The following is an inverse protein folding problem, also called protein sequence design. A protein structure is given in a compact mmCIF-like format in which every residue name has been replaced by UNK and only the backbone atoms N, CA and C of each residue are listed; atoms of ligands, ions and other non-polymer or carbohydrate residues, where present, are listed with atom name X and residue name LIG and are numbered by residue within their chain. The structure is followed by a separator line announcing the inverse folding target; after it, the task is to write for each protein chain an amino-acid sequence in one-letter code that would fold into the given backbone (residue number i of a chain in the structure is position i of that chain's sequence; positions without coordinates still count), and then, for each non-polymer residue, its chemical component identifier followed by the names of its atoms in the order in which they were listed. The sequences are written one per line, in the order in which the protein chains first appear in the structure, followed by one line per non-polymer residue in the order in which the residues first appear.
data_IF_471646527691
#
_entry.id   IF_471646527691
#
_cell.length_a   1.000
_cell.length_b   1.000
_cell.length_c   1.000
_cell.angle_alpha   90.00
_cell.angle_beta   90.00
_cell.angle_gamma   90.00
#
_symmetry.space_group_name_H-M   'P 1'
#
loop_
_entity.id
_entity.type
_entity.pdbx_description
1 polymer ?
#
# COMPACT_ATOMS: atom_id res chain seq x y z
N UNK A 1 -11.43 -56.47 0.01
CA UNK A 1 -13.01 -56.51 0.67
C UNK A 1 -13.80 -56.42 0.00
N UNK A 2 -15.11 -56.70 -0.50
CA UNK A 2 -16.08 -55.72 -0.79
C UNK A 2 -17.03 -55.23 0.04
N UNK A 3 -17.70 -54.02 0.34
CA UNK A 3 -18.48 -52.88 1.12
C UNK A 3 -19.38 -54.42 1.39
N UNK A 4 -19.98 -55.53 0.49
CA UNK A 4 -21.33 -55.86 0.70
C UNK A 4 -20.19 -57.41 2.07
N UNK A 5 -19.25 -57.73 1.67
CA UNK A 5 -18.83 -58.73 3.31
C UNK A 5 -19.14 -57.76 4.75
N UNK A 6 -18.54 -56.66 4.32
CA UNK A 6 -18.44 -55.86 5.81
C UNK A 6 -19.91 -55.40 6.10
N UNK A 7 -20.82 -55.10 5.29
CA UNK A 7 -22.33 -54.77 5.64
C UNK A 7 -22.88 -56.23 5.93
N UNK A 8 -22.91 -57.50 5.24
CA UNK A 8 -23.32 -58.69 5.60
C UNK A 8 -22.89 -59.05 7.35
N UNK A 9 -21.77 -58.52 7.59
CA UNK A 9 -21.06 -58.87 8.84
C UNK A 9 -21.46 -57.78 9.86
N UNK A 10 -21.78 -56.43 9.90
CA UNK A 10 -22.58 -55.67 10.67
C UNK A 10 -23.56 -56.24 11.01
N UNK A 11 -24.57 -56.81 9.94
CA UNK A 11 -26.05 -56.97 9.95
C UNK A 11 -26.37 -58.26 10.80
N UNK A 12 -25.16 -59.69 10.60
CA UNK A 12 -25.06 -60.13 11.83
C UNK A 12 -24.71 -59.88 13.39
N UNK A 13 -23.82 -58.79 13.27
CA UNK A 13 -23.31 -58.67 14.63
C UNK A 13 -24.30 -58.04 15.50
N UNK A 14 -25.35 -56.66 14.65
CA UNK A 14 -26.52 -55.94 14.99
C UNK A 14 -28.21 -56.65 14.67
N UNK A 15 -28.13 -58.06 16.01
CA UNK A 15 -29.33 -58.58 16.26
C UNK A 15 -30.13 -57.71 16.77
N UNK A 16 -31.71 -57.74 16.36
CA UNK A 16 -32.41 -56.50 17.15
C UNK A 16 -32.95 -57.07 18.63
N UNK A 17 -32.04 -58.26 19.18
CA UNK A 17 -32.63 -58.55 20.88
C UNK A 17 -32.31 -58.38 22.18
N UNK A 18 -30.95 -57.25 21.84
CA UNK A 18 -30.14 -56.87 23.01
C UNK A 18 -29.54 -56.13 22.56
N UNK A 19 -28.84 -55.03 23.77
CA UNK A 19 -28.41 -53.78 23.71
C UNK A 19 -27.20 -53.53 23.03
N UNK A 20 -27.78 -53.09 22.08
CA UNK A 20 -26.56 -52.43 20.94
C UNK A 20 -25.47 -52.39 21.17
N UNK A 21 -25.50 -51.59 21.93
CA UNK A 21 -24.50 -50.55 22.92
C UNK A 21 -23.27 -51.95 23.51
N UNK A 22 -23.79 -52.94 23.90
CA UNK A 22 -22.56 -53.85 24.49
C UNK A 22 -22.30 -54.64 23.23
N UNK A 23 -23.40 -55.10 22.51
CA UNK A 23 -22.97 -56.22 21.52
C UNK A 23 -21.65 -55.49 20.57
N UNK A 24 -21.78 -54.19 20.12
CA UNK A 24 -20.73 -53.29 19.06
C UNK A 24 -19.63 -53.68 20.12
N UNK A 25 -19.47 -53.10 21.66
CA UNK A 25 -18.16 -53.54 22.17
C UNK A 25 -17.80 -54.47 22.79
N UNK A 26 -18.62 -55.29 22.81
CA UNK A 26 -17.74 -57.05 22.18
C UNK A 26 -17.48 -57.30 20.94
N UNK A 27 -17.79 -56.82 20.08
CA UNK A 27 -17.65 -56.94 18.82
C UNK A 27 -16.23 -56.41 18.46
N UNK A 28 -16.21 -54.63 18.90
CA UNK A 28 -14.94 -54.14 19.00
C UNK A 28 -13.92 -54.67 19.62
N UNK A 29 -13.92 -55.40 20.90
CA UNK A 29 -13.32 -56.24 21.43
C UNK A 29 -12.71 -57.54 21.23
N UNK A 30 -13.50 -58.22 20.74
CA UNK A 30 -13.05 -59.38 19.87
C UNK A 30 -12.47 -58.96 18.55
N UNK A 31 -12.72 -57.93 17.47
CA UNK A 31 -11.50 -57.27 16.37
C UNK A 31 -10.00 -57.31 17.18
N UNK A 32 -10.17 -56.39 18.27
CA UNK A 32 -9.14 -55.63 18.52
C UNK A 32 -8.33 -56.73 19.21
N UNK A 33 -8.62 -57.75 19.53
CA UNK A 33 -8.06 -58.94 19.84
C UNK A 33 -7.44 -59.93 19.07
N UNK A 34 -7.84 -59.57 17.79
CA UNK A 34 -7.50 -60.62 16.54
C UNK A 34 -6.92 -59.70 15.94
N UNK A 35 -6.64 -58.34 15.70
CA UNK A 35 -5.90 -57.80 15.42
C UNK A 35 -4.23 -57.06 16.33
N UNK A 36 -4.13 -57.79 17.60
CA UNK A 36 -3.20 -57.74 18.41
C UNK A 36 -2.64 -58.97 17.85
N UNK A 37 -3.62 -60.21 17.87
CA UNK A 37 -2.91 -61.52 17.58
C UNK A 37 -2.46 -61.46 16.07
N UNK A 38 -2.90 -60.77 15.13
CA UNK A 38 -2.05 -60.64 13.66
C UNK A 38 -0.70 -59.60 13.44
N UNK A 39 -1.03 -58.82 14.74
CA UNK A 39 0.31 -57.79 14.93
C UNK A 39 1.32 -58.90 15.18
N UNK A 40 1.22 -59.78 16.47
CA UNK A 40 2.10 -60.51 16.88
C UNK A 40 2.85 -61.71 15.62
N UNK A 41 1.84 -61.69 14.72
CA UNK A 41 2.10 -62.72 13.76
C UNK A 41 3.00 -62.26 13.09
N UNK A 42 2.98 -60.80 12.63
CA UNK A 42 3.32 -60.12 11.21
C UNK A 42 5.02 -59.72 12.21
N UNK A 43 5.16 -59.14 13.18
CA UNK A 43 6.49 -58.86 13.84
C UNK A 43 7.35 -59.94 14.00
N UNK A 44 6.46 -61.25 14.34
CA UNK A 44 7.84 -62.35 14.21
C UNK A 44 8.46 -62.76 12.85
N UNK A 45 8.03 -61.74 11.93
CA UNK A 45 8.62 -61.85 10.58
C UNK A 45 9.67 -60.67 9.94
N UNK A 46 10.70 -61.06 10.72
CA UNK A 46 12.11 -59.61 11.33
C UNK A 46 11.96 -59.25 10.08
N UNK A 47 11.78 -59.48 8.92
CA UNK A 47 11.70 -59.02 7.34
C UNK A 47 10.83 -58.57 6.45
N UNK A 48 9.78 -58.47 6.71
CA UNK A 48 8.26 -58.09 5.73
C UNK A 48 8.31 -56.48 5.67
N UNK A 49 8.10 -56.01 4.03
CA UNK A 49 8.07 -54.27 4.54
C UNK A 49 6.67 -54.26 5.19
N UNK A 50 5.56 -55.08 5.65
CA UNK A 50 4.32 -54.73 6.35
C UNK A 50 4.76 -54.83 7.62
N UNK A 51 5.84 -55.70 8.21
CA UNK A 51 6.13 -55.55 9.69
C UNK A 51 7.25 -53.89 10.40
N UNK A 52 7.86 -53.31 9.26
CA UNK A 52 8.34 -52.26 8.95
C UNK A 52 7.46 -51.30 9.35
N UNK A 53 6.47 -51.26 8.26
CA UNK A 53 5.24 -50.07 8.24
C UNK A 53 4.65 -50.54 9.64
N UNK A 54 4.11 -51.15 10.32
CA UNK A 54 3.87 -51.36 11.73
C UNK A 54 4.42 -50.97 12.51
N UNK A 55 5.59 -51.17 12.47
CA UNK A 55 6.70 -50.60 13.54
C UNK A 55 6.80 -49.01 13.85
N UNK A 56 7.14 -48.59 12.29
CA UNK A 56 6.49 -47.18 12.02
C UNK A 56 5.42 -46.48 12.58
N UNK A 57 4.59 -47.24 12.26
CA UNK A 57 3.17 -46.43 12.84
C UNK A 57 2.98 -46.66 14.07
N UNK A 58 3.21 -48.00 14.79
CA UNK A 58 3.17 -47.41 16.26
C UNK A 58 4.34 -46.38 16.87
N UNK A 59 5.88 -46.26 16.41
CA UNK A 59 6.31 -45.32 16.74
C UNK A 59 5.78 -44.12 16.64
N UNK A 60 5.29 -43.95 15.50
CA UNK A 60 4.51 -42.32 14.95
C UNK A 60 3.16 -42.00 15.82
N UNK A 61 2.67 -43.51 16.63
CA UNK A 61 1.19 -43.29 17.43
C UNK A 61 1.69 -42.73 18.86
N UNK A 62 3.20 -43.37 19.65
CA UNK A 62 3.43 -43.21 20.46
C UNK A 62 4.19 -41.41 20.81
N UNK A 63 4.56 -41.19 19.94
CA UNK A 63 5.05 -40.34 19.55
C UNK A 63 3.97 -39.21 19.96
N UNK A 64 2.86 -38.95 18.84
CA UNK A 64 1.67 -38.39 18.59
C UNK A 64 1.06 -38.11 20.35
N UNK A 65 0.77 -39.33 20.85
CA UNK A 65 0.84 -39.37 22.31
C UNK A 65 1.38 -38.54 23.05
N UNK A 66 2.59 -38.58 23.09
CA UNK A 66 3.83 -37.84 23.75
C UNK A 66 3.20 -36.40 23.81
N UNK A 67 3.24 -36.29 22.08
CA UNK A 67 2.98 -34.80 22.06
C UNK A 67 1.92 -34.17 22.53
N UNK A 68 0.30 -34.97 22.21
CA UNK A 68 -0.71 -35.00 22.82
C UNK A 68 -1.08 -34.73 24.76
N UNK A 69 0.02 -35.40 25.11
CA UNK A 69 0.38 -35.47 26.85
C UNK A 69 0.81 -34.11 26.84
N UNK A 70 2.06 -33.84 26.27
CA UNK A 70 3.14 -32.62 26.38
C UNK A 70 1.69 -30.80 26.14
N UNK A 71 1.27 -31.08 25.33
CA UNK A 71 0.21 -30.11 24.49
C UNK A 71 -0.33 -29.59 25.83
N UNK A 72 -1.36 -30.67 26.21
CA UNK A 72 -2.47 -30.92 27.52
C UNK A 72 -1.68 -30.25 28.54
N UNK A 73 -0.34 -30.86 28.81
CA UNK A 73 0.23 -30.24 30.20
C UNK A 73 0.70 -28.68 30.18
N UNK A 74 0.86 -28.23 28.82
CA UNK A 74 1.38 -27.16 28.42
C UNK A 74 0.21 -25.71 28.52
N UNK A 75 -1.08 -26.46 27.73
CA UNK A 75 -2.53 -25.75 28.03
C UNK A 75 -3.05 -25.90 29.63
N UNK A 76 -3.07 -26.68 30.23
CA UNK A 76 -3.47 -26.43 31.66
C UNK A 76 -2.29 -25.42 32.09
N UNK A 77 -0.97 -25.67 32.32
CA UNK A 77 0.05 -24.57 32.77
C UNK A 77 -0.67 -23.26 31.95
N UNK A 78 -1.32 -23.08 30.92
CA UNK A 78 -1.48 -21.99 30.80
C UNK A 78 -2.42 -21.24 31.06
N UNK A 79 -3.58 -22.50 31.20
CA UNK A 79 -5.00 -21.79 32.13
C UNK A 79 -4.45 -21.66 33.79
N UNK A 80 -3.88 -22.27 33.98
CA UNK A 80 -3.43 -21.88 35.39
C UNK A 80 -2.74 -20.64 35.40
N UNK A 81 -2.15 -19.85 34.45
CA UNK A 81 -1.32 -18.69 34.56
C UNK A 81 -2.09 -17.51 34.36
N UNK A 82 -2.93 -17.86 33.14
CA UNK A 82 -4.33 -17.01 33.29
C UNK A 82 -4.55 -15.98 34.03
N UNK A 83 -5.23 -16.31 35.20
CA UNK A 83 -5.67 -16.11 36.31
C UNK A 83 -5.01 -14.34 36.72
N UNK A 84 -3.55 -15.32 36.73
CA UNK A 84 -2.53 -13.91 37.58
C UNK A 84 -2.44 -13.25 36.33
N UNK A 85 -2.07 -13.30 35.52
CA UNK A 85 -1.69 -12.63 33.85
C UNK A 85 -2.96 -11.88 33.71
N UNK A 86 -4.28 -12.15 33.56
CA UNK A 86 -5.37 -11.60 32.87
C UNK A 86 -5.14 -10.05 33.65
N UNK A 87 -5.30 -9.31 35.19
CA UNK A 87 -5.20 -8.48 35.94
C UNK A 87 -4.11 -7.54 35.52
N UNK A 88 -3.13 -7.93 35.11
CA UNK A 88 -1.83 -7.11 34.72
C UNK A 88 -2.21 -7.28 33.22
N UNK A 89 -2.63 -7.77 32.54
CA UNK A 89 -3.11 -7.41 31.07
C UNK A 89 -4.39 -6.25 31.23
N UNK A 90 -5.21 -6.60 31.93
CA UNK A 90 -6.12 -5.62 31.89
C UNK A 90 -5.98 -4.51 32.41
N UNK A 91 -4.76 -3.82 33.42
CA UNK A 91 -3.96 -2.99 33.63
C UNK A 91 -3.26 -2.05 33.06
N UNK A 92 -2.37 -3.21 32.07
CA UNK A 92 -1.61 -3.04 31.30
C UNK A 92 -1.79 -2.77 29.55
N UNK A 93 -2.58 -3.21 29.36
CA UNK A 93 -3.65 -2.90 27.58
C UNK A 93 -3.99 -1.26 27.55
N UNK A 94 -4.93 -0.82 28.38
CA UNK A 94 -5.27 0.45 28.64
C UNK A 94 -4.21 1.31 28.06
N UNK A 95 -3.19 1.30 29.17
CA UNK A 95 -2.03 1.98 29.20
C UNK A 95 -1.25 2.27 27.66
N UNK A 96 -0.84 0.92 27.14
CA UNK A 96 -0.31 0.38 25.47
C UNK A 96 -1.19 0.97 24.75
N UNK A 97 -2.45 1.17 24.82
CA UNK A 97 -3.91 2.04 24.02
C UNK A 97 -3.63 3.25 23.52
N UNK A 98 -3.43 3.77 24.73
CA UNK A 98 -3.30 5.31 24.99
C UNK A 98 -1.76 5.66 24.68
N UNK A 99 -0.77 4.71 24.89
CA UNK A 99 0.67 5.52 24.24
C UNK A 99 0.93 5.31 22.70
N UNK A 100 -0.40 3.99 22.22
CA UNK A 100 -0.18 3.90 20.98
C UNK A 100 -0.95 5.04 20.42
N UNK A 101 -1.89 5.49 20.91
CA UNK A 101 -2.95 7.22 20.42
C UNK A 101 -1.77 8.07 20.22
N UNK A 102 -1.21 8.32 21.66
CA UNK A 102 -0.18 9.55 21.92
C UNK A 102 0.70 10.06 20.93
N UNK A 103 1.84 8.19 20.74
CA UNK A 103 2.09 8.33 19.34
C UNK A 103 2.55 8.57 17.90
N UNK A 104 0.84 8.18 17.49
CA UNK A 104 0.40 8.64 16.41
C UNK A 104 -0.06 10.08 16.24
N UNK A 105 -0.13 10.69 17.74
CA UNK A 105 -0.24 12.14 18.06
C UNK A 105 0.66 12.74 17.75
N UNK A 106 1.54 12.48 18.77
CA UNK A 106 3.34 12.99 18.26
C UNK A 106 3.23 13.13 16.71
N UNK A 107 3.28 12.08 16.36
CA UNK A 107 3.75 12.36 14.84
C UNK A 107 3.42 12.66 14.03
N UNK A 108 1.41 13.06 14.17
CA UNK A 108 1.15 13.97 13.64
C UNK A 108 1.86 15.85 13.70
N UNK A 109 1.83 16.23 14.90
CA UNK A 109 2.20 17.06 15.24
C UNK A 109 3.40 17.36 14.79
N UNK A 110 5.13 16.43 14.98
CA UNK A 110 5.84 16.62 14.71
C UNK A 110 6.06 16.84 12.85
N UNK A 111 5.48 16.45 12.31
CA UNK A 111 4.80 15.80 11.10
C UNK A 111 4.44 18.02 10.65
N UNK A 112 3.21 18.28 11.18
CA UNK A 112 2.56 19.53 11.10
C UNK A 112 3.46 20.58 11.54
N UNK A 113 4.75 20.78 12.17
CA UNK A 113 6.05 21.70 12.53
C UNK A 113 6.74 21.90 11.86
N UNK A 114 7.23 20.11 10.77
CA UNK A 114 8.14 20.51 9.92
C UNK A 114 7.73 20.84 8.53
N UNK A 115 6.46 20.54 8.29
CA UNK A 115 5.62 21.14 7.25
C UNK A 115 5.36 22.80 7.42
N UNK A 116 5.11 23.65 8.48
CA UNK A 116 5.12 24.73 8.90
C UNK A 116 6.50 25.56 8.36
N UNK A 117 7.24 24.71 9.07
CA UNK A 117 9.02 25.32 9.19
C UNK A 117 8.81 25.45 7.28
N UNK A 118 9.14 24.28 7.02
CA UNK A 118 9.20 24.29 5.66
C UNK A 118 8.39 25.47 4.86
N UNK A 119 7.01 25.28 4.93
CA UNK A 119 6.21 26.71 4.67
C UNK A 119 6.92 27.80 4.43
N UNK A 120 7.44 28.32 5.63
CA UNK A 120 7.99 29.66 5.78
C UNK A 120 9.29 29.84 4.88
N UNK A 121 9.95 28.75 4.65
CA UNK A 121 10.95 29.04 3.61
C UNK A 121 10.78 29.30 2.40
N UNK A 122 9.17 28.74 1.68
CA UNK A 122 8.83 29.34 0.51
C UNK A 122 8.12 30.87 0.76
N UNK A 123 7.20 30.91 1.94
CA UNK A 123 6.83 32.40 2.12
C UNK A 123 8.07 33.01 2.50
N UNK A 124 9.02 32.85 2.92
CA UNK A 124 10.55 33.67 2.82
C UNK A 124 11.06 33.96 1.48
N UNK A 125 11.07 32.93 0.69
CA UNK A 125 11.63 33.40 -0.22
C UNK A 125 10.43 33.75 -1.59
N UNK A 126 9.39 33.95 -1.22
CA UNK A 126 8.53 34.66 -2.18
C UNK A 126 8.62 35.99 -1.43
N UNK A 127 8.72 36.32 -0.47
CA UNK A 127 9.02 37.86 -0.03
C UNK A 127 10.27 38.50 -0.61
N UNK A 128 11.71 38.11 -0.17
CA UNK A 128 12.83 38.63 -0.97
C UNK A 128 12.66 38.44 -2.53
N UNK A 129 11.79 37.89 -2.92
CA UNK A 129 11.69 37.74 -4.46
C UNK A 129 12.66 36.80 -5.19
N UNK A 130 13.57 35.82 -4.40
CA UNK A 130 14.35 34.83 -4.89
C UNK A 130 13.98 33.74 -5.77
N UNK A 131 13.71 33.97 -6.72
CA UNK A 131 13.60 32.24 -7.83
C UNK A 131 14.11 31.08 -7.24
N UNK A 132 15.24 31.16 -7.15
CA UNK A 132 16.23 29.96 -6.85
C UNK A 132 15.70 29.21 -5.29
N UNK A 133 16.11 30.17 -4.42
CA UNK A 133 15.74 29.71 -2.63
C UNK A 133 14.12 29.55 -2.86
N UNK A 134 13.22 30.17 -4.30
CA UNK A 134 11.93 29.55 -4.22
C UNK A 134 12.17 28.00 -4.60
N UNK A 135 12.15 27.76 -5.92
CA UNK A 135 12.20 26.28 -6.13
C UNK A 135 13.12 25.51 -5.60
N UNK A 136 14.16 25.71 -4.56
CA UNK A 136 14.52 25.00 -3.52
C UNK A 136 13.53 24.41 -2.15
N UNK A 137 13.47 25.62 -2.03
CA UNK A 137 12.12 25.57 -0.97
C UNK A 137 10.55 24.70 -1.44
N UNK A 138 10.31 24.97 -2.20
CA UNK A 138 9.23 24.12 -3.09
C UNK A 138 9.86 22.45 -2.96
N UNK A 139 10.98 22.26 -3.69
CA UNK A 139 11.35 21.27 -3.83
C UNK A 139 11.72 20.18 -2.38
N UNK A 140 12.19 20.98 -1.02
CA UNK A 140 12.30 20.74 0.02
C UNK A 140 10.54 19.91 0.50
N UNK A 141 9.92 20.99 0.25
CA UNK A 141 8.70 20.87 1.00
C UNK A 141 7.83 19.72 0.62
N UNK A 142 7.97 19.33 -0.88
CA UNK A 142 6.86 18.35 -2.19
C UNK A 142 8.12 16.90 -1.44
N UNK A 143 9.29 17.15 -1.67
CA UNK A 143 10.19 15.35 -1.25
C UNK A 143 9.96 15.34 0.05
N UNK A 144 9.59 16.02 0.72
CA UNK A 144 8.88 15.78 2.52
C UNK A 144 8.05 15.36 1.96
N UNK A 145 6.96 16.08 1.52
CA UNK A 145 5.39 15.33 1.93
C UNK A 145 5.35 13.57 0.87
N UNK A 146 6.25 14.22 -0.35
CA UNK A 146 6.45 12.61 -0.98
C UNK A 146 7.06 11.82 -0.23
N UNK A 147 7.73 11.98 0.59
CA UNK A 147 8.62 10.81 1.58
C UNK A 147 7.80 10.36 2.52
N UNK A 148 7.02 11.24 3.63
CA UNK A 148 6.05 10.74 4.58
C UNK A 148 5.07 10.01 4.32
N UNK A 149 4.32 10.15 2.95
CA UNK A 149 3.35 9.51 2.42
C UNK A 149 4.08 8.51 1.64
N UNK A 150 5.20 7.93 1.29
CA UNK A 150 5.25 6.63 0.79
C UNK A 150 5.65 5.79 1.98
N UNK A 151 5.80 6.18 3.09
CA UNK A 151 6.20 5.61 4.12
C UNK A 151 4.84 5.35 4.94
N UNK A 152 4.40 6.08 5.36
CA UNK A 152 2.58 5.80 6.03
C UNK A 152 1.58 6.76 5.39
N UNK A 153 0.97 5.98 4.43
CA UNK A 153 -0.24 6.64 3.73
C UNK A 153 -1.36 7.05 4.35
N UNK A 154 -1.46 7.04 6.15
CA UNK A 154 -2.82 7.11 6.50
C UNK A 154 -2.42 8.23 7.62
N UNK A 155 -1.34 8.91 7.43
CA UNK A 155 -0.83 10.56 8.04
C UNK A 155 -1.27 11.62 7.10
N UNK A 156 -1.59 11.57 6.01
CA UNK A 156 -1.96 12.55 4.54
C UNK A 156 -3.39 13.27 5.38
N UNK A 157 -4.11 12.58 4.95
CA UNK A 157 -6.06 12.96 5.28
C UNK A 157 -6.07 14.16 6.18
N UNK A 158 -5.39 13.37 7.85
CA UNK A 158 -5.45 14.30 9.12
C UNK A 158 -4.87 15.32 9.37
N UNK A 159 -3.72 15.88 7.80
CA UNK A 159 -3.08 16.69 7.84
C UNK A 159 -2.83 18.22 6.92
N UNK A 160 -3.96 17.48 5.32
CA UNK A 160 -4.52 18.22 4.59
C UNK A 160 -5.19 18.65 4.53
N UNK A 161 -6.17 18.06 5.38
CA UNK A 161 -7.71 18.50 5.72
C UNK A 161 -7.40 19.68 6.44
N UNK A 162 -6.72 20.44 7.21
CA UNK A 162 -6.43 21.36 7.90
C UNK A 162 -5.74 22.44 7.97
N UNK A 163 -4.94 22.40 6.67
CA UNK A 163 -3.36 22.99 6.70
C UNK A 163 -3.53 23.80 5.31
N UNK A 164 -4.04 25.31 5.79
CA UNK A 164 -4.32 26.26 4.96
C UNK A 164 -2.56 26.49 4.48
N UNK A 165 -1.65 25.89 5.28
CA UNK A 165 -0.32 25.39 4.98
C UNK A 165 -0.09 25.28 3.71
N UNK A 166 -0.63 24.16 3.17
CA UNK A 166 -0.67 23.46 1.97
C UNK A 166 -0.77 24.47 0.68
N UNK A 167 -2.08 25.78 0.80
CA UNK A 167 -2.75 26.23 -0.24
C UNK A 167 -1.26 27.08 -0.42
N UNK A 168 -0.68 28.09 0.79
CA UNK A 168 0.51 28.70 0.09
C UNK A 168 1.63 28.01 -0.69
N UNK A 169 1.72 26.91 -0.52
CA UNK A 169 3.33 26.23 -1.40
C UNK A 169 2.53 25.95 -2.73
N UNK A 170 1.48 25.53 -2.75
CA UNK A 170 0.53 25.39 -4.17
C UNK A 170 0.34 27.13 -4.85
N UNK A 171 -0.30 27.90 -3.77
CA UNK A 171 0.00 29.24 -4.76
C UNK A 171 1.39 29.95 -4.99
N UNK A 172 2.37 28.85 -4.86
CA UNK A 172 3.60 29.49 -4.87
C UNK A 172 4.23 28.97 -6.19
N UNK A 173 4.04 27.82 -6.63
CA UNK A 173 3.73 27.06 -7.61
C UNK A 173 3.63 27.25 -8.30
N UNK A 174 2.36 27.79 -8.51
CA UNK A 174 1.17 28.35 -9.53
C UNK A 174 2.00 30.02 -9.85
N UNK A 175 2.19 30.29 -9.19
CA UNK A 175 3.18 31.84 -9.67
C UNK A 175 4.31 31.61 -10.35
N UNK A 176 5.27 30.73 -10.23
CA UNK A 176 6.15 29.79 -11.02
C UNK A 176 5.57 29.63 -12.56
N UNK A 177 4.17 28.74 -12.28
CA UNK A 177 4.27 28.14 -13.80
C UNK A 177 2.97 29.16 -14.71
N UNK A 178 2.48 30.09 -13.82
CA UNK A 178 2.53 31.82 -14.45
C UNK A 178 3.19 32.68 -15.05
N UNK A 179 4.79 32.76 -14.22
CA UNK A 179 5.67 33.60 -14.56
C UNK A 179 5.94 33.11 -15.80
N UNK A 180 6.34 31.59 -16.11
CA UNK A 180 6.81 30.96 -16.88
C UNK A 180 5.34 31.11 -18.53
N UNK A 181 4.16 30.43 -17.97
CA UNK A 181 3.49 31.04 -19.27
C UNK A 181 3.09 32.74 -19.81
N UNK A 182 3.77 33.65 -18.65
CA UNK A 182 4.02 35.22 -19.17
C UNK A 182 5.19 35.16 -20.09
N UNK A 183 6.28 34.19 -20.18
CA UNK A 183 7.59 34.31 -20.89
C UNK A 183 7.04 33.58 -22.08
N UNK A 184 6.54 32.59 -21.77
CA UNK A 184 5.99 31.78 -23.31
C UNK A 184 5.41 32.70 -24.53
N UNK A 185 4.08 33.78 -23.56
CA UNK A 185 3.72 34.57 -24.06
C UNK A 185 4.17 35.81 -24.49
N UNK A 186 5.15 36.15 -23.95
CA UNK A 186 5.95 37.26 -24.33
C UNK A 186 6.69 36.97 -25.76
N UNK A 187 7.16 35.33 -25.48
CA UNK A 187 8.07 34.67 -26.82
C UNK A 187 7.13 34.82 -27.95
N UNK A 188 5.72 34.68 -27.84
CA UNK A 188 4.62 33.95 -28.42
C UNK A 188 4.86 32.16 -29.30
N UNK A 189 5.44 31.28 -27.84
CA UNK A 189 5.77 30.19 -28.34
C UNK A 189 4.48 29.47 -27.71
N UNK A 190 3.85 28.28 -28.27
CA UNK A 190 4.75 28.07 -29.51
C UNK A 190 4.26 28.58 -30.66
N UNK A 191 5.42 29.20 -31.55
CA UNK A 191 5.39 30.18 -32.78
C UNK A 191 4.31 29.20 -33.72
N UNK A 192 3.58 30.59 -34.16
CA UNK A 192 2.77 30.19 -34.83
C UNK A 192 3.19 30.85 -36.25
N UNK A 193 3.92 29.86 -36.77
CA UNK A 193 3.98 30.79 -38.85
C UNK A 193 3.06 30.66 -39.15
N UNK A 194 2.36 31.98 -38.77
CA UNK A 194 1.63 32.80 -40.16
C UNK A 194 2.16 32.84 -41.48
N UNK A 195 1.63 32.41 -42.64
CA UNK A 195 1.40 32.18 -43.75
C UNK A 195 2.17 34.12 -43.96
N UNK A 196 3.48 33.58 -44.54
CA UNK A 196 4.50 34.83 -44.99
C UNK A 196 3.75 36.22 -45.06
N UNK A 197 4.14 36.82 -44.26
CA UNK A 197 4.81 38.20 -44.37
C UNK A 197 5.97 38.27 -44.61
N UNK A 198 6.36 39.17 -45.16
CA UNK A 198 7.90 39.28 -45.91
C UNK A 198 8.18 40.78 -44.86
N UNK A 199 7.71 41.09 -43.78
CA UNK A 199 8.57 41.77 -42.86
C UNK A 199 8.28 40.98 -41.40
N UNK A 200 9.75 40.55 -40.38
CA UNK A 200 9.93 40.02 -39.68
C UNK A 200 9.54 38.61 -39.21
N UNK A 201 10.69 37.77 -39.54
CA UNK A 201 11.36 36.58 -38.75
C UNK A 201 11.01 37.11 -37.38
N UNK A 202 10.39 36.28 -36.70
CA UNK A 202 10.07 36.57 -34.84
C UNK A 202 11.61 36.30 -34.78
N UNK A 203 12.42 36.85 -34.33
CA UNK A 203 14.05 36.28 -34.21
C UNK A 203 14.22 36.87 -32.62
N UNK A 204 13.91 35.51 -31.58
CA UNK A 204 14.35 35.93 -30.32
C UNK A 204 14.97 36.52 -29.97
N UNK A 205 15.54 37.55 -29.26
CA UNK A 205 17.11 37.64 -28.65
C UNK A 205 17.59 36.97 -28.19
N UNK A 206 19.24 37.20 -27.48
CA UNK A 206 20.17 36.40 -27.04
C UNK A 206 19.55 36.19 -25.30
N UNK A 207 18.94 37.58 -25.00
CA UNK A 207 18.27 37.44 -23.98
C UNK A 207 17.17 37.10 -23.18
N UNK A 208 16.25 36.89 -24.12
CA UNK A 208 15.21 36.00 -24.14
C UNK A 208 15.34 34.44 -24.48
N UNK A 209 16.36 34.19 -25.00
CA UNK A 209 16.74 32.79 -25.12
C UNK A 209 17.42 32.31 -24.00
N UNK A 210 18.26 33.13 -23.15
CA UNK A 210 18.69 33.10 -22.10
C UNK A 210 17.78 32.87 -20.59
N UNK A 211 16.76 33.73 -20.54
CA UNK A 211 15.83 33.98 -19.75
C UNK A 211 14.95 32.34 -20.08
N UNK A 212 14.76 32.01 -21.19
CA UNK A 212 13.72 30.81 -21.43
C UNK A 212 14.29 29.45 -20.96
N UNK A 213 15.47 29.44 -21.23
CA UNK A 213 17.25 28.33 -21.08
C UNK A 213 16.57 28.41 -19.36
N UNK A 214 17.00 29.35 -18.76
CA UNK A 214 17.19 29.57 -17.15
C UNK A 214 16.13 29.31 -16.49
N UNK A 215 14.83 29.82 -16.54
CA UNK A 215 13.70 29.29 -16.79
C UNK A 215 13.14 27.75 -16.56
N UNK A 216 13.36 27.19 -18.06
CA UNK A 216 13.29 25.98 -18.10
C UNK A 216 13.93 24.76 -17.66
N UNK A 217 15.45 25.51 -17.38
CA UNK A 217 15.96 24.79 -16.84
C UNK A 217 15.84 24.33 -15.37
N UNK A 218 15.43 25.57 -14.72
CA UNK A 218 14.99 25.60 -13.38
C UNK A 218 13.64 24.78 -12.37
N UNK A 219 12.84 24.93 -13.78
CA UNK A 219 11.21 24.22 -13.39
C UNK A 219 11.60 22.73 -13.55
N UNK A 220 12.81 22.51 -14.89
CA UNK A 220 12.96 21.21 -15.03
C UNK A 220 13.54 20.62 -13.72
N UNK A 221 14.08 20.83 -12.75
CA UNK A 221 14.62 20.55 -11.34
C UNK A 221 13.54 19.69 -10.42
N UNK A 222 11.97 20.30 -10.65
CA UNK A 222 11.27 19.35 -10.37
C UNK A 222 11.17 18.18 -10.66
N UNK A 223 10.97 16.65 -9.45
CA UNK A 223 10.66 15.47 -9.67
C UNK A 223 8.92 15.60 -9.78
N UNK A 224 8.87 15.39 -10.84
CA UNK A 224 7.05 14.81 -11.11
C UNK A 224 6.71 13.75 -10.71
N UNK A 225 6.60 12.99 -9.76
CA UNK A 225 6.82 11.97 -9.02
C UNK A 225 5.97 12.50 -7.47
N UNK A 226 6.59 13.77 -7.29
CA UNK A 226 6.63 14.65 -5.87
C UNK A 226 5.40 14.92 -5.68
N UNK A 227 4.85 15.95 -7.13
CA UNK A 227 3.45 16.28 -7.44
C UNK A 227 3.11 15.55 -7.10
N UNK A 228 2.77 14.03 -8.62
CA UNK A 228 1.71 13.48 -8.43
C UNK A 228 0.82 12.64 -7.29
N UNK A 229 1.39 12.78 -6.22
CA UNK A 229 1.11 12.03 -4.80
C UNK A 229 -0.08 12.95 -4.58
N UNK A 230 -0.14 14.15 -4.71
CA UNK A 230 -0.91 15.35 -4.85
C UNK A 230 -1.98 15.43 -5.06
N UNK A 231 -1.85 15.46 -6.61
CA UNK A 231 -2.79 15.78 -8.08
C UNK A 231 -3.69 14.60 -8.09
N UNK A 232 -5.16 15.37 -7.96
CA UNK A 232 -6.13 14.58 -8.58
C UNK A 232 -6.30 13.59 -9.75
N UNK A 233 -5.01 14.40 -10.64
CA UNK A 233 -4.73 14.14 -11.95
C UNK A 233 -2.80 14.26 -12.17
N UNK A 234 -2.70 13.18 -12.21
CA UNK A 234 -1.01 12.35 -12.35
C UNK A 234 -0.55 13.33 -13.30
N UNK A 235 0.39 13.75 -13.39
CA UNK A 235 1.78 14.07 -14.74
C UNK A 235 2.07 13.04 -15.08
N UNK A 236 1.98 12.95 -16.42
CA UNK A 236 3.07 11.41 -17.00
C UNK A 236 4.86 12.14 -16.47
N UNK A 237 5.17 10.92 -15.87
CA UNK A 237 6.95 10.94 -15.49
C UNK A 237 7.48 11.05 -16.38
N UNK A 238 7.66 10.36 -17.63
CA UNK A 238 8.60 10.75 -19.08
C UNK A 238 8.57 12.54 -19.16
N UNK A 239 7.94 12.74 -18.70
CA UNK A 239 7.92 14.48 -18.93
C UNK A 239 8.25 15.56 -17.74
N UNK A 240 8.96 16.68 -18.63
CA UNK A 240 9.92 17.27 -17.40
C UNK A 240 8.50 18.44 -16.79
N UNK A 241 8.50 19.22 -15.55
CA UNK A 241 7.72 19.63 -15.23
C UNK A 241 7.35 21.14 -16.09
N UNK A 242 8.37 22.12 -17.05
CA UNK A 242 7.76 22.99 -17.79
C UNK A 242 7.33 22.11 -19.24
N UNK A 243 7.36 21.16 -19.60
CA UNK A 243 6.63 20.12 -20.93
C UNK A 243 5.51 20.00 -20.54
N UNK A 244 4.97 19.89 -19.04
CA UNK A 244 3.86 19.95 -19.20
C UNK A 244 2.89 20.86 -19.07
N UNK A 245 3.52 21.96 -18.84
CA UNK A 245 3.22 23.72 -18.37
C UNK A 245 3.11 23.70 -20.34
N UNK A 246 3.71 23.70 -21.02
CA UNK A 246 4.11 24.09 -22.50
C UNK A 246 2.76 23.09 -23.32
N UNK A 247 2.49 21.91 -23.12
CA UNK A 247 1.63 20.96 -23.80
C UNK A 247 0.05 21.25 -23.36
N UNK A 248 0.35 21.20 -22.16
CA UNK A 248 -1.31 21.89 -21.25
C UNK A 248 -1.70 22.89 -22.43
N UNK A 249 -1.03 24.11 -23.06
CA UNK A 249 -1.16 25.17 -23.58
C UNK A 249 -1.67 25.12 -25.00
N UNK A 250 -0.90 24.24 -25.62
CA UNK A 250 -1.07 23.16 -26.57
C UNK A 250 -2.23 22.76 -27.32
N UNK A 251 -2.43 21.18 -26.21
CA UNK A 251 -3.50 20.36 -26.09
C UNK A 251 -4.97 21.41 -25.91
N UNK A 252 -4.69 22.44 -25.06
CA UNK A 252 -6.12 23.49 -25.28
C UNK A 252 -6.54 24.27 -26.15
N UNK A 253 -5.83 24.57 -27.03
CA UNK A 253 -5.70 24.93 -28.14
C UNK A 253 -6.20 23.55 -29.51
N UNK A 254 -5.32 21.96 -29.64
CA UNK A 254 -6.37 21.62 -30.23
C UNK A 254 -7.39 21.10 -29.89
N UNK A 255 -7.77 20.81 -28.61
CA UNK A 255 -9.15 20.73 -27.99
C UNK A 255 -9.89 21.87 -28.47
N UNK A 256 -10.06 23.01 -28.90
CA UNK A 256 -10.45 24.45 -28.99
C UNK A 256 -10.84 23.95 -30.49
N UNK A 257 -9.73 23.37 -31.48
CA UNK A 257 -10.08 23.70 -32.90
C UNK A 257 -10.33 22.04 -33.43
N UNK A 258 -10.36 20.90 -32.71
CA UNK A 258 -10.90 19.65 -33.06
C UNK A 258 -11.71 19.22 -32.41
N UNK A 259 -11.95 19.54 -31.54
CA UNK A 259 -12.80 19.18 -30.12
C UNK A 259 -14.50 20.24 -30.00
N UNK A 260 -13.80 21.37 -30.54
CA UNK A 260 -15.38 22.46 -29.87
C UNK A 260 -15.85 22.38 -31.28
N UNK A 261 -17.53 22.54 -30.77
CA UNK A 261 -18.45 22.82 -31.09
C UNK A 261 -18.57 23.90 -32.16
N UNK A 262 -19.50 24.18 -33.14
CA UNK A 262 -19.76 25.00 -34.03
C UNK A 262 -19.72 26.63 -33.27
N UNK A 263 -20.75 26.28 -32.28
CA UNK A 263 -21.25 27.78 -31.26
C UNK A 263 -20.27 28.14 -30.80
N UNK A 264 -19.36 27.53 -29.92
CA UNK A 264 -17.76 28.03 -29.32
C UNK A 264 -17.18 28.91 -30.34
N UNK A 265 -17.11 28.79 -31.39
CA UNK A 265 -16.43 29.46 -32.62
C UNK A 265 -16.54 30.31 -32.76
N UNK A 266 -18.37 31.04 -32.62
CA UNK A 266 -18.70 32.24 -32.91
C UNK A 266 -18.92 33.17 -31.86
N UNK A 267 -19.08 33.04 -30.58
CA UNK A 267 -19.43 34.07 -30.13
C UNK A 267 -18.36 34.77 -29.40
N UNK A 268 -17.38 35.05 -30.17
CA UNK A 268 -16.04 35.88 -29.73
C UNK A 268 -15.32 36.94 -31.16
N UNK A 269 -15.94 36.21 -31.99
CA UNK A 269 -15.59 37.47 -33.41
C UNK A 269 -17.14 38.48 -33.59
N UNK A 270 -17.89 39.21 -32.47
CA UNK A 270 -18.86 39.63 -32.40
C UNK A 270 -18.15 40.53 -31.17
#
# INVERSE_FOLDING_TARGET
MSLEVCTRRLNEIVCPTGDIRQQLLLAIEDITIKIERLKEIIFLSENCEISHICRTSENLKGRMEKLFEKVSNSQEKMIRLLPEVSPLYDMANPVIEECEIFEKQLRVLEFSEHLSFLESGVLSARIINDKDTLVDSLKQYFSFIYTQLSTDPDILPSVLEHSQQHKTCLDSLLYLVTDFEHLLRRLNFPVIVSEVTEDGIQTWCDDDLQLFSSDFQLLSTFKISHFNIILSKPLLLDMCFPMHIILARLEKRFRYHFCGSQKDKQDRHA
#
